data_IF_248527737235
#
_entry.id   IF_248527737235
#
_cell.length_a   1.000
_cell.length_b   1.000
_cell.length_c   1.000
_cell.angle_alpha   90.00
_cell.angle_beta   90.00
_cell.angle_gamma   90.00
#
_symmetry.space_group_name_H-M   'P 1'
#
loop_
_entity.id
_entity.type
_entity.pdbx_description
1 polymer ?
#
# COMPACT_ATOMS: atom_id res chain seq x y z
N UNK A 1 8.38 -4.43 -23.29
CA UNK A 1 8.90 -5.59 -22.05
C UNK A 1 8.93 -4.35 -20.95
N UNK A 2 8.46 -4.32 -20.03
CA UNK A 2 8.76 -3.36 -18.97
C UNK A 2 10.15 -3.94 -18.13
N UNK A 3 11.35 -3.41 -18.26
CA UNK A 3 12.12 -3.92 -17.36
C UNK A 3 11.37 -4.05 -15.71
N UNK A 4 11.41 -5.37 -15.32
CA UNK A 4 11.53 -5.13 -13.57
C UNK A 4 12.01 -4.79 -12.73
N UNK A 5 11.40 -3.74 -12.35
CA UNK A 5 12.63 -2.76 -11.56
C UNK A 5 12.16 -3.52 -10.07
N UNK A 6 13.51 -3.22 -9.73
CA UNK A 6 13.75 -4.00 -7.91
C UNK A 6 12.68 -3.11 -7.40
N UNK A 7 11.78 -3.64 -6.17
CA UNK A 7 11.15 -3.16 -5.24
C UNK A 7 12.14 -2.26 -4.53
N UNK A 8 11.42 -1.55 -4.35
CA UNK A 8 11.69 -0.47 -3.07
C UNK A 8 11.99 -0.74 -1.44
N UNK A 9 11.37 -1.91 -1.36
CA UNK A 9 11.14 -2.86 -0.04
C UNK A 9 13.18 -3.28 -0.18
N UNK A 10 13.01 -4.07 -1.43
CA UNK A 10 14.34 -4.37 -1.33
C UNK A 10 15.49 -3.53 -1.74
N UNK A 11 15.67 -2.49 -1.65
CA UNK A 11 16.49 -1.24 -1.82
C UNK A 11 16.88 -0.75 -0.50
N UNK A 12 15.42 -0.71 -0.13
CA UNK A 12 15.50 -0.62 1.64
C UNK A 12 16.37 -1.41 2.27
N UNK A 13 15.92 -2.93 2.69
CA UNK A 13 16.86 -3.75 2.88
C UNK A 13 18.56 -3.83 2.18
N UNK A 14 18.39 -3.50 1.06
CA UNK A 14 19.96 -3.15 0.75
C UNK A 14 21.07 -2.64 1.34
N UNK A 15 20.01 -1.64 1.95
CA UNK A 15 20.54 -0.04 2.60
C UNK A 15 21.13 -0.19 3.74
N UNK A 16 20.96 -1.57 4.52
CA UNK A 16 20.97 -1.99 5.79
C UNK A 16 22.15 -3.30 5.84
N UNK A 17 22.50 -3.24 4.60
CA UNK A 17 23.49 -4.22 4.39
C UNK A 17 24.93 -4.10 5.07
N UNK A 18 25.56 -2.98 4.55
CA UNK A 18 26.67 -2.32 5.01
C UNK A 18 26.65 -2.41 7.41
N UNK A 19 25.41 -2.04 7.48
CA UNK A 19 25.05 -2.54 9.08
C UNK A 19 25.61 -3.87 9.34
N UNK A 20 24.37 -4.63 8.77
CA UNK A 20 24.54 -6.52 9.29
C UNK A 20 26.08 -6.73 8.62
N UNK A 21 27.02 -6.37 7.60
CA UNK A 21 27.85 -6.75 7.23
C UNK A 21 29.44 -6.37 8.49
N UNK A 22 29.11 -5.23 9.60
CA UNK A 22 29.89 -4.44 10.17
C UNK A 22 29.52 -5.56 11.51
N UNK A 23 28.32 -5.98 11.65
CA UNK A 23 27.69 -6.52 12.96
C UNK A 23 28.50 -8.10 12.85
N UNK A 24 28.07 -8.78 11.77
CA UNK A 24 29.20 -10.54 11.63
C UNK A 24 30.22 -9.99 11.53
N UNK A 25 30.76 -9.09 11.06
CA UNK A 25 32.67 -9.18 11.35
C UNK A 25 32.78 -8.76 12.49
N UNK A 26 32.37 -7.31 13.50
CA UNK A 26 32.68 -6.94 14.73
C UNK A 26 31.89 -7.99 15.58
N UNK A 27 31.10 -8.68 15.78
CA UNK A 27 31.05 -9.70 16.76
C UNK A 27 31.63 -11.20 16.46
N UNK A 28 33.01 -11.24 15.53
CA UNK A 28 33.90 -12.40 15.31
C UNK A 28 35.11 -11.40 15.88
N UNK A 29 35.04 -10.38 16.85
CA UNK A 29 36.72 -9.71 17.06
C UNK A 29 36.88 -8.66 15.91
N UNK A 30 37.01 -8.93 14.67
CA UNK A 30 37.10 -8.04 13.61
C UNK A 30 36.58 -6.61 13.49
N UNK A 31 36.81 -5.78 14.14
CA UNK A 31 36.00 -4.71 14.74
C UNK A 31 36.31 -3.95 13.13
N UNK A 32 37.62 -3.65 13.14
CA UNK A 32 37.99 -2.43 12.11
C UNK A 32 38.10 -3.31 10.14
N UNK A 33 37.94 -4.49 10.01
CA UNK A 33 38.07 -5.38 8.69
C UNK A 33 36.15 -4.54 8.65
N UNK A 34 35.56 -5.10 9.82
CA UNK A 34 34.11 -4.98 9.93
C UNK A 34 33.96 -3.41 9.41
N UNK A 35 34.21 -2.24 9.78
CA UNK A 35 34.18 -1.28 9.38
C UNK A 35 34.59 -0.50 7.87
N UNK A 36 35.64 -1.41 7.55
CA UNK A 36 36.31 -1.10 6.38
C UNK A 36 35.09 -1.71 5.19
N UNK A 37 35.10 -3.05 5.34
CA UNK A 37 34.28 -3.61 4.38
C UNK A 37 32.34 -2.96 4.24
N UNK A 38 32.42 -2.58 5.47
CA UNK A 38 30.87 -1.63 5.69
C UNK A 38 31.05 -0.56 4.60
N UNK A 39 32.22 0.41 5.06
CA UNK A 39 32.49 1.58 4.14
C UNK A 39 32.23 1.23 3.03
N UNK A 40 32.88 0.23 2.19
CA UNK A 40 33.43 0.09 0.61
C UNK A 40 31.99 -0.24 0.34
N UNK A 41 31.02 -0.88 0.91
CA UNK A 41 29.13 -1.25 0.36
C UNK A 41 28.64 -0.46 0.61
N UNK A 42 28.73 0.94 1.73
CA UNK A 42 28.11 2.32 1.72
C UNK A 42 28.99 3.22 0.71
N UNK A 43 29.84 3.35 0.29
CA UNK A 43 30.31 4.08 -0.72
C UNK A 43 30.23 3.95 -2.08
N UNK A 44 30.04 2.59 -2.57
CA UNK A 44 29.28 1.90 -3.55
C UNK A 44 27.81 1.89 -3.79
N UNK A 45 27.15 2.02 -3.20
CA UNK A 45 25.52 2.05 -2.70
C UNK A 45 25.55 4.15 -2.79
N UNK A 46 26.01 5.12 -2.42
CA UNK A 46 26.58 6.08 -2.04
C UNK A 46 27.02 6.55 -3.93
N UNK A 47 27.25 6.26 -4.79
CA UNK A 47 27.98 6.54 -5.60
C UNK A 47 26.92 5.77 -6.42
N UNK A 48 26.38 4.86 -6.65
CA UNK A 48 25.39 4.32 -7.57
C UNK A 48 24.05 5.65 -7.30
N UNK A 49 23.67 5.84 -6.05
CA UNK A 49 22.69 6.93 -5.87
C UNK A 49 22.76 8.43 -6.55
N UNK A 50 24.36 8.34 -6.40
CA UNK A 50 24.70 9.65 -7.01
C UNK A 50 24.75 9.77 -8.62
N UNK A 51 25.22 8.64 -9.05
CA UNK A 51 24.72 8.78 -10.74
C UNK A 51 23.55 8.45 -10.80
N UNK A 52 22.85 7.81 -9.84
CA UNK A 52 21.11 7.52 -10.47
C UNK A 52 20.39 9.06 -10.35
N UNK A 53 20.93 9.88 -9.94
CA UNK A 53 19.99 11.32 -9.09
C UNK A 53 18.95 10.82 -7.69
N UNK A 54 19.20 9.89 -6.99
CA UNK A 54 18.85 9.85 -6.31
C UNK A 54 19.10 9.43 -4.73
N UNK A 55 19.98 10.34 -4.21
CA UNK A 55 20.27 10.11 -2.87
C UNK A 55 19.21 10.21 -1.68
N UNK A 56 19.91 9.38 -0.95
CA UNK A 56 19.08 8.90 0.56
C UNK A 56 19.73 9.46 1.46
N UNK A 57 19.20 9.70 2.71
CA UNK A 57 20.02 10.17 3.99
C UNK A 57 20.01 9.14 4.62
N UNK A 58 20.24 7.80 4.86
CA UNK A 58 20.54 6.47 5.60
C UNK A 58 21.70 6.28 4.96
N UNK A 59 21.78 6.16 3.28
CA UNK A 59 22.84 5.84 2.91
C UNK A 59 23.95 7.17 3.12
N UNK A 60 23.88 8.25 3.13
CA UNK A 60 24.46 9.27 3.52
C UNK A 60 25.71 9.17 4.80
N UNK A 61 24.32 8.86 6.00
CA UNK A 61 24.41 8.36 7.41
C UNK A 61 25.66 7.36 7.48
N UNK A 62 24.83 6.36 6.79
CA UNK A 62 26.04 5.22 6.80
C UNK A 62 27.17 5.56 6.29
N UNK A 63 27.53 5.72 5.64
CA UNK A 63 29.00 6.41 4.40
C UNK A 63 29.90 7.46 6.05
N UNK A 64 29.10 8.16 6.45
CA UNK A 64 29.63 9.11 7.17
C UNK A 64 30.66 8.64 8.39
N UNK A 65 29.47 7.51 9.12
CA UNK A 65 29.41 6.58 10.09
C UNK A 65 30.49 6.12 9.89
N UNK A 66 30.79 5.23 9.27
CA UNK A 66 31.88 4.59 8.76
C UNK A 66 33.14 4.65 8.55
N UNK A 67 32.98 6.20 8.18
CA UNK A 67 33.97 6.84 7.44
C UNK A 67 34.69 7.41 8.79
N UNK A 68 34.06 7.95 9.83
CA UNK A 68 34.50 8.19 11.10
C UNK A 68 34.73 6.79 11.81
N UNK A 69 33.80 5.80 11.80
CA UNK A 69 34.74 5.00 12.72
C UNK A 69 35.99 4.50 12.48
N UNK A 70 36.18 4.58 10.92
CA UNK A 70 38.04 3.96 9.66
C UNK A 70 38.55 5.35 10.53
N UNK A 71 38.31 6.26 10.84
CA UNK A 71 39.46 7.65 11.57
C UNK A 71 39.36 7.20 12.83
N UNK A 72 38.77 7.10 13.66
CA UNK A 72 38.83 6.93 14.97
C UNK A 72 39.35 5.46 15.04
N UNK A 73 39.17 4.37 14.90
CA UNK A 73 39.75 3.48 15.32
C UNK A 73 41.46 3.19 14.41
N UNK A 74 41.11 3.32 13.46
CA UNK A 74 42.15 2.75 12.28
C UNK A 74 43.56 3.83 12.38
N UNK A 75 43.62 5.32 12.54
CA UNK A 75 43.92 6.09 11.82
C UNK A 75 44.22 6.86 13.38
N UNK A 76 43.22 7.40 14.23
CA UNK A 76 43.71 8.32 15.67
C UNK A 76 44.12 7.12 16.75
N UNK A 77 43.76 5.25 16.70
CA UNK A 77 44.20 4.82 17.29
C UNK A 77 43.05 4.99 19.00
N UNK A 78 41.67 6.08 18.59
CA UNK A 78 40.93 5.87 20.04
C UNK A 78 40.22 4.66 19.96
N UNK A 79 39.69 3.65 21.37
CA UNK A 79 38.97 2.86 21.97
C UNK A 79 37.37 3.71 21.77
N UNK A 80 37.13 4.65 21.16
CA UNK A 80 35.91 4.79 21.16
C UNK A 80 34.63 4.00 20.60
N UNK A 81 34.88 3.49 19.48
CA UNK A 81 34.17 2.69 18.89
C UNK A 81 34.15 1.01 19.11
N UNK A 82 35.58 0.74 19.66
CA UNK A 82 35.84 -0.49 20.36
C UNK A 82 35.07 -0.94 21.58
N UNK A 83 35.02 0.76 22.66
CA UNK A 83 34.26 0.10 23.81
C UNK A 83 32.67 1.11 23.63
N UNK A 84 32.60 1.45 23.05
CA UNK A 84 31.00 2.35 22.96
C UNK A 84 30.34 1.76 21.30
N UNK A 85 31.18 1.02 20.73
CA UNK A 85 30.42 0.56 19.14
C UNK A 85 28.89 0.40 18.78
N UNK A 86 28.37 -0.16 19.59
CA UNK A 86 27.27 -0.62 20.01
C UNK A 86 26.22 0.63 20.30
N UNK A 87 26.23 1.21 20.96
CA UNK A 87 25.91 2.85 21.40
C UNK A 87 25.91 3.81 20.38
N UNK A 88 27.00 3.95 19.70
CA UNK A 88 27.33 5.03 18.69
C UNK A 88 26.83 4.47 17.39
N UNK A 89 26.43 2.89 17.09
CA UNK A 89 25.79 2.45 15.98
C UNK A 89 23.71 2.97 15.88
N UNK A 90 23.39 2.72 16.69
CA UNK A 90 22.05 2.94 17.64
C UNK A 90 21.88 4.51 17.66
N UNK A 91 22.77 5.35 18.23
CA UNK A 91 22.68 6.60 18.73
C UNK A 91 22.67 6.82 16.91
N UNK A 92 23.34 7.19 16.24
CA UNK A 92 23.48 7.40 14.74
C UNK A 92 22.22 7.01 13.81
N UNK A 93 21.69 5.95 14.38
CA UNK A 93 20.53 5.72 13.45
C UNK A 93 19.40 6.03 13.93
N UNK A 94 19.07 6.17 15.47
CA UNK A 94 18.23 7.41 16.22
C UNK A 94 18.42 8.61 15.69
N UNK A 95 19.17 9.05 16.02
CA UNK A 95 19.40 11.01 15.59
C UNK A 95 19.17 11.09 14.20
N UNK A 96 19.55 9.96 12.74
CA UNK A 96 18.77 10.41 11.55
C UNK A 96 16.78 10.32 11.97
N UNK A 97 16.46 8.93 11.96
CA UNK A 97 15.46 8.62 12.51
C UNK A 97 14.17 9.97 13.02
N UNK A 98 15.06 10.43 14.03
CA UNK A 98 14.19 11.67 14.82
C UNK A 98 14.14 12.87 13.84
N UNK A 99 15.77 12.97 13.77
CA UNK A 99 16.17 13.89 12.83
C UNK A 99 15.43 14.01 11.65
N UNK A 100 15.05 13.09 10.67
CA UNK A 100 13.95 13.06 9.52
C UNK A 100 12.30 13.40 10.15
N UNK A 101 12.18 13.18 11.26
CA UNK A 101 10.69 13.42 11.50
C UNK A 101 10.54 14.62 11.30
N UNK A 102 11.47 15.23 12.18
CA UNK A 102 11.49 16.82 12.74
C UNK A 102 11.75 17.57 11.49
N UNK A 103 12.16 17.19 10.20
CA UNK A 103 12.17 17.79 9.36
C UNK A 103 11.27 17.69 8.30
N UNK A 104 9.93 16.78 8.48
CA UNK A 104 8.80 16.48 8.11
C UNK A 104 9.43 15.79 6.63
N UNK A 105 10.08 15.15 6.60
CA UNK A 105 10.82 13.90 5.48
C UNK A 105 11.23 13.07 6.08
N UNK A 106 10.40 12.15 6.49
CA UNK A 106 10.63 10.95 7.47
C UNK A 106 11.49 9.87 6.19
N UNK A 107 12.80 9.45 7.10
CA UNK A 107 13.28 8.89 6.02
C UNK A 107 13.11 7.40 5.06
N UNK A 108 11.75 6.96 5.56
CA UNK A 108 11.05 5.61 4.63
C UNK A 108 10.08 5.98 3.76
N UNK A 109 9.99 7.56 3.64
CA UNK A 109 8.99 8.16 2.39
C UNK A 109 10.06 8.44 1.47
N UNK A 110 11.53 8.37 1.91
CA UNK A 110 12.55 8.48 0.55
C UNK A 110 12.61 7.31 -0.27
N UNK A 111 12.23 6.32 0.61
CA UNK A 111 12.29 4.77 -0.29
C UNK A 111 11.26 4.84 -0.42
N UNK A 112 9.72 4.55 -0.06
CA UNK A 112 8.72 4.65 -0.52
C UNK A 112 8.29 5.12 -2.10
N UNK A 113 9.06 6.84 -1.96
CA UNK A 113 8.72 7.38 -3.05
C UNK A 113 9.04 6.95 -4.43
N UNK A 114 9.69 5.80 -4.13
CA UNK A 114 10.45 4.83 -5.90
C UNK A 114 9.31 4.25 -6.49
N UNK A 115 8.68 3.28 -5.74
CA UNK A 115 7.48 2.20 -6.16
C UNK A 115 6.44 3.01 -6.13
N UNK A 116 6.07 4.26 -6.25
CA UNK A 116 4.73 5.00 -6.40
C UNK A 116 4.68 6.10 -7.33
N UNK A 117 3.38 6.05 -8.02
CA UNK A 117 3.83 7.77 -9.15
C UNK A 117 3.54 8.72 -7.94
N UNK A 118 3.86 9.87 -8.76
CA UNK A 118 4.22 10.80 -8.38
C UNK A 118 3.00 11.86 -7.45
N UNK A 119 1.66 11.62 -8.42
CA UNK A 119 0.41 12.10 -7.86
C UNK A 119 0.37 11.35 -6.25
N UNK A 120 1.07 10.31 -5.58
CA UNK A 120 0.79 9.80 -4.35
C UNK A 120 1.80 10.52 -3.78
N UNK A 121 2.67 11.31 -4.38
CA UNK A 121 3.95 11.69 -3.12
C UNK A 121 3.65 13.14 -2.54
N UNK A 122 2.57 13.52 -2.80
CA UNK A 122 1.98 14.86 -1.35
C UNK A 122 0.19 14.06 -0.71
N UNK A 123 0.39 12.98 -0.97
CA UNK A 123 -1.10 12.59 -0.49
C UNK A 123 -0.55 12.55 0.97
N UNK A 124 -2.13 13.00 1.94
CA UNK A 124 -1.54 12.71 3.79
C UNK A 124 -1.31 11.01 3.93
N UNK A 125 -2.16 10.40 3.46
CA UNK A 125 -2.42 9.52 4.24
C UNK A 125 -1.05 8.50 3.44
N UNK A 126 -0.52 8.79 2.71
CA UNK A 126 1.13 8.37 1.93
C UNK A 126 2.26 9.23 3.10
N UNK A 127 2.42 9.67 3.22
CA UNK A 127 3.03 11.00 3.98
C UNK A 127 3.34 10.21 5.45
N UNK A 128 1.57 10.41 6.32
CA UNK A 128 1.25 9.85 7.54
C UNK A 128 1.63 8.39 7.74
N UNK A 129 1.78 7.71 6.73
CA UNK A 129 1.90 6.02 6.95
C UNK A 129 3.91 5.87 7.02
N UNK A 130 4.33 6.75 6.36
CA UNK A 130 6.18 6.90 6.00
C UNK A 130 6.26 7.43 7.52
N UNK A 131 5.70 8.71 7.96
CA UNK A 131 5.81 8.57 9.45
C UNK A 131 5.81 7.97 10.39
N UNK A 132 4.75 7.28 10.97
CA UNK A 132 4.23 6.40 11.94
C UNK A 132 5.21 5.27 11.04
N UNK A 133 5.86 4.36 10.12
CA UNK A 133 6.75 3.56 10.41
C UNK A 133 8.21 4.18 10.60
N UNK A 134 8.26 5.52 10.39
CA UNK A 134 9.64 6.10 10.66
C UNK A 134 9.88 6.68 12.20
N UNK A 135 8.90 6.65 12.82
CA UNK A 135 8.47 6.82 14.36
C UNK A 135 8.92 5.54 14.87
N UNK A 136 8.11 4.20 14.29
CA UNK A 136 8.49 2.75 14.97
C UNK A 136 9.56 3.04 15.15
N UNK A 137 10.92 2.69 14.17
CA UNK A 137 11.96 2.81 13.85
C UNK A 137 12.98 3.56 14.89
N UNK A 138 12.56 4.72 14.70
CA UNK A 138 13.21 5.93 16.11
C UNK A 138 13.13 5.05 17.24
N UNK A 139 11.76 5.00 17.53
CA UNK A 139 11.89 4.17 19.29
C UNK A 139 12.74 3.42 19.30
N UNK A 140 12.34 1.99 18.09
CA UNK A 140 13.30 0.87 18.05
C UNK A 140 15.47 1.28 18.31
N UNK A 141 15.41 2.17 17.78
CA UNK A 141 16.56 2.45 17.62
C UNK A 141 17.19 3.20 18.64
N UNK A 142 16.20 4.22 19.16
CA UNK A 142 16.46 4.79 20.49
C UNK A 142 16.60 3.63 21.79
N UNK A 143 15.62 2.46 21.81
CA UNK A 143 16.03 1.15 22.94
C UNK A 143 17.17 0.69 22.52
N UNK A 144 17.19 0.63 21.39
CA UNK A 144 19.25 -0.09 20.96
C UNK A 144 19.94 0.52 21.55
N UNK A 145 20.23 1.53 21.30
CA UNK A 145 21.00 2.70 21.78
C UNK A 145 20.91 2.57 23.54
N UNK A 146 20.08 2.70 24.12
CA UNK A 146 19.96 2.67 25.78
C UNK A 146 20.20 1.01 26.11
N UNK A 147 19.50 0.25 25.70
CA UNK A 147 20.02 -1.30 25.54
C UNK A 147 21.71 -1.80 25.60
N UNK A 148 22.38 -1.06 24.70
CA UNK A 148 23.78 -0.96 24.89
C UNK A 148 24.32 -0.23 25.46
N UNK A 149 24.17 1.14 26.05
CA UNK A 149 24.52 1.28 26.90
C UNK A 149 24.33 0.59 28.63
N UNK A 150 23.30 0.31 28.71
CA UNK A 150 23.32 -0.49 29.96
C UNK A 150 24.09 -1.89 29.47
N UNK A 151 24.08 -2.22 28.96
CA UNK A 151 25.28 -3.18 28.74
C UNK A 151 26.54 -3.26 28.72
N UNK A 152 27.57 -1.88 28.93
CA UNK A 152 27.98 -1.60 29.26
C UNK A 152 28.61 -1.49 30.96
N UNK A 153 27.44 -1.64 32.00
CA UNK A 153 26.88 -1.19 33.03
C UNK A 153 26.93 -2.70 33.70
N UNK A 154 26.42 -3.41 32.77
CA UNK A 154 25.73 -5.13 33.12
C UNK A 154 26.63 -5.93 32.47
N UNK A 155 28.23 -6.23 32.18
CA UNK A 155 28.62 -7.62 31.90
C UNK A 155 28.02 -8.70 31.32
N UNK A 156 27.83 -9.06 32.51
CA UNK A 156 27.00 -10.35 32.90
C UNK A 156 26.13 -10.49 32.04
N UNK A 157 25.36 -9.98 31.31
CA UNK A 157 24.34 -9.52 30.59
C UNK A 157 24.70 -8.85 29.30
N UNK A 158 25.64 -8.59 28.68
CA UNK A 158 25.99 -8.06 27.15
C UNK A 158 25.76 -8.52 25.95
N UNK A 159 25.67 -9.98 25.98
CA UNK A 159 24.78 -10.77 25.16
C UNK A 159 23.46 -10.04 24.75
N UNK A 160 22.46 -10.47 26.22
CA UNK A 160 20.88 -10.43 26.01
C UNK A 160 21.18 -9.16 25.62
N UNK A 161 21.54 -7.82 26.46
CA UNK A 161 21.29 -6.67 26.33
C UNK A 161 21.84 -6.06 25.13
N UNK A 162 22.86 -5.84 24.20
CA UNK A 162 23.69 -5.73 23.11
C UNK A 162 23.22 -6.69 21.96
N UNK A 163 22.71 -7.96 22.04
CA UNK A 163 22.75 -8.41 20.86
C UNK A 163 21.41 -9.06 20.85
N UNK A 164 20.91 -9.89 21.85
CA UNK A 164 19.58 -10.92 21.60
C UNK A 164 18.51 -9.94 21.52
N UNK A 165 18.17 -9.09 22.56
CA UNK A 165 17.04 -7.85 22.62
C UNK A 165 16.84 -6.81 21.29
N UNK A 166 18.10 -6.48 21.20
CA UNK A 166 17.97 -5.54 20.00
C UNK A 166 17.75 -5.92 18.63
N UNK A 167 17.88 -7.13 18.39
CA UNK A 167 17.83 -7.99 17.12
C UNK A 167 16.18 -8.40 17.26
N UNK A 168 15.78 -8.50 18.39
CA UNK A 168 14.56 -9.17 18.28
C UNK A 168 13.43 -8.12 18.50
N UNK A 169 13.95 -6.92 18.22
CA UNK A 169 12.84 -5.24 18.35
C UNK A 169 13.19 -5.26 16.66
N UNK A 170 14.13 -5.24 16.21
CA UNK A 170 14.08 -5.35 14.74
C UNK A 170 13.04 -5.72 13.85
N UNK A 171 12.87 -7.05 14.46
CA UNK A 171 11.65 -8.20 13.61
C UNK A 171 10.37 -7.43 13.76
N UNK A 172 9.89 -7.14 14.38
CA UNK A 172 8.62 -6.04 14.27
C UNK A 172 8.67 -5.11 13.37
N UNK A 173 9.62 -4.39 13.51
CA UNK A 173 10.20 -3.32 12.85
C UNK A 173 10.30 -3.09 11.04
N UNK A 174 10.32 -4.50 10.93
CA UNK A 174 10.85 -5.19 9.51
C UNK A 174 9.18 -5.54 8.72
N UNK A 175 8.48 -6.68 9.60
CA UNK A 175 6.76 -7.14 9.52
C UNK A 175 6.30 -5.82 9.45
N UNK A 176 6.39 -4.69 10.24
CA UNK A 176 5.52 -3.92 9.71
C UNK A 176 5.98 -3.27 9.00
N UNK A 177 7.28 -2.48 8.31
CA UNK A 177 7.45 -2.09 7.36
C UNK A 177 6.59 -2.91 6.05
N UNK A 178 6.39 -4.21 6.04
CA UNK A 178 5.89 -5.27 4.92
C UNK A 178 4.67 -4.98 4.26
N UNK A 179 4.21 -4.88 6.00
CA UNK A 179 2.18 -5.11 6.33
C UNK A 179 1.69 -4.00 6.17
N UNK A 180 2.09 -2.94 6.78
CA UNK A 180 1.67 -1.72 7.25
C UNK A 180 1.09 -0.60 5.96
N UNK A 181 1.91 -0.67 5.09
CA UNK A 181 1.68 0.72 3.71
C UNK A 181 0.49 -0.46 3.30
N UNK A 182 0.33 -1.62 3.29
CA UNK A 182 -0.75 -2.08 2.59
C UNK A 182 -1.95 -2.01 3.70
N UNK A 183 -1.90 -2.14 4.81
CA UNK A 183 -3.39 -1.98 5.33
C UNK A 183 -3.66 -0.71 5.75
N UNK A 184 -3.02 0.12 6.45
CA UNK A 184 -3.33 1.50 6.89
C UNK A 184 -4.16 1.88 6.41
N UNK A 185 -3.36 2.75 4.48
CA UNK A 185 -4.34 3.60 3.89
C UNK A 185 -6.01 3.60 3.74
N UNK A 186 -6.12 1.50 3.82
CA UNK A 186 -7.39 0.82 3.41
C UNK A 186 -8.12 1.20 4.66
N UNK A 187 -7.26 0.75 6.14
CA UNK A 187 -8.23 1.33 7.36
C UNK A 187 -8.55 2.57 7.19
N UNK A 188 -7.57 3.50 7.08
CA UNK A 188 -7.64 4.76 7.30
C UNK A 188 -8.54 5.54 6.56
N UNK A 189 -8.86 5.07 5.31
CA UNK A 189 -9.90 5.68 4.22
C UNK A 189 -11.26 4.70 4.68
N UNK A 190 -11.26 3.58 5.01
CA UNK A 190 -12.78 2.51 5.26
C UNK A 190 -13.17 3.46 6.90
N UNK A 191 -11.96 4.08 7.47
CA UNK A 191 -12.68 4.92 8.76
C UNK A 191 -13.15 6.15 8.61
N UNK A 192 -12.90 6.91 7.47
CA UNK A 192 -13.08 8.09 7.08
C UNK A 192 -14.60 8.30 6.25
N UNK A 193 -14.64 6.84 5.50
CA UNK A 193 -16.11 6.71 4.85
C UNK A 193 -16.69 6.55 5.88
N UNK A 194 -16.57 5.79 6.78
CA UNK A 194 -17.53 5.29 7.63
C UNK A 194 -17.98 6.57 8.79
N UNK A 195 -17.01 7.37 8.72
CA UNK A 195 -17.35 8.62 9.91
C UNK A 195 -18.17 9.48 8.76
N UNK A 196 -17.65 9.80 7.46
CA UNK A 196 -18.63 10.84 7.00
C UNK A 196 -20.39 10.10 6.15
N UNK A 197 -20.20 9.37 6.22
CA UNK A 197 -21.39 8.91 6.01
C UNK A 197 -22.29 8.16 6.85
N UNK A 198 -21.67 8.16 8.14
CA UNK A 198 -22.27 7.79 9.44
C UNK A 198 -23.86 8.85 9.54
N UNK A 199 -24.22 9.72 9.53
CA UNK A 199 -24.70 10.57 9.56
C UNK A 199 -26.33 10.44 8.42
N UNK A 200 -25.23 9.80 7.44
CA UNK A 200 -26.69 9.35 5.50
C UNK A 200 -26.44 8.25 5.70
N UNK A 201 -26.34 7.13 6.63
CA UNK A 201 -26.51 5.86 6.88
C UNK A 201 -28.37 5.44 6.67
N UNK A 202 -28.10 4.90 5.63
CA UNK A 202 -29.55 4.23 5.48
C UNK A 202 -30.04 2.96 6.32
N UNK A 203 -30.86 3.19 6.67
CA UNK A 203 -31.60 2.47 7.71
C UNK A 203 -31.63 1.32 6.49
N UNK A 204 -32.10 -0.21 6.36
CA UNK A 204 -32.16 -1.29 5.23
C UNK A 204 -33.63 -1.33 5.58
N UNK A 205 -34.13 -1.24 5.38
CA UNK A 205 -35.75 -1.64 5.15
C UNK A 205 -36.31 -3.10 5.72
N UNK A 206 -36.91 -3.25 6.95
CA UNK A 206 -37.27 -4.60 7.16
C UNK A 206 -38.73 -5.10 6.30
N UNK A 207 -38.28 -6.14 5.37
CA UNK A 207 -39.23 -6.77 4.99
C UNK A 207 -40.33 -7.75 5.91
N UNK A 208 -41.55 -7.73 5.98
CA UNK A 208 -42.33 -8.92 6.40
C UNK A 208 -41.83 -10.59 5.73
N UNK A 209 -42.14 -11.06 6.53
CA UNK A 209 -41.70 -12.36 6.24
C UNK A 209 -42.89 -13.43 5.64
N UNK A 210 -44.16 -13.14 5.36
CA UNK A 210 -44.98 -13.42 5.01
C UNK A 210 -45.19 -12.52 4.00
N UNK A 211 -45.22 -13.02 2.98
CA UNK A 211 -45.89 -12.52 1.18
C UNK A 211 -47.10 -11.68 1.43
N UNK A 212 -47.42 -10.44 0.59
CA UNK A 212 -48.46 -10.12 0.46
C UNK A 212 -49.77 -10.96 -0.03
N UNK A 213 -50.70 -10.48 1.19
CA UNK A 213 -52.12 -11.55 0.49
C UNK A 213 -53.20 -11.35 -0.26
N UNK A 214 -53.13 -10.05 -0.97
CA UNK A 214 -54.09 -9.27 -2.03
C UNK A 214 -52.87 -9.24 -3.17
N UNK A 215 -53.69 -9.49 -4.34
CA UNK A 215 -52.83 -9.59 -5.49
C UNK A 215 -52.36 -7.84 -6.01
N UNK A 216 -53.06 -6.91 -5.68
CA UNK A 216 -52.33 -5.66 -5.74
C UNK A 216 -51.41 -4.96 -4.89
N UNK A 217 -51.23 -5.67 -3.81
CA UNK A 217 -49.98 -5.54 -2.73
C UNK A 217 -48.93 -5.80 -2.91
N UNK A 218 -47.36 -5.13 -2.37
CA UNK A 218 -46.23 -5.36 -2.94
C UNK A 218 -45.41 -4.94 -2.00
N UNK A 219 -44.14 -5.60 -1.71
CA UNK A 219 -42.83 -5.57 -0.88
C UNK A 219 -42.01 -4.14 -0.63
N UNK A 220 -41.99 -4.26 -2.04
CA UNK A 220 -40.93 -3.09 -3.17
C UNK A 220 -41.87 -2.56 -4.12
N UNK A 221 -41.71 -0.94 -4.15
CA UNK A 221 -42.11 -0.56 -5.46
C UNK A 221 -40.28 -0.06 -6.07
N UNK A 222 -40.08 -0.23 -7.22
CA UNK A 222 -39.07 0.41 -7.57
C UNK A 222 -39.69 1.10 -8.80
N UNK A 223 -39.24 2.76 -8.83
CA UNK A 223 -39.71 3.34 -9.52
C UNK A 223 -38.49 3.88 -10.75
N UNK A 224 -38.47 2.98 -11.98
CA UNK A 224 -37.51 3.06 -12.92
C UNK A 224 -37.33 2.35 -13.43
N UNK A 225 -37.28 1.32 -14.39
CA UNK A 225 -36.97 0.05 -15.11
C UNK A 225 -35.36 0.19 -16.16
N UNK A 226 -34.56 1.37 -15.36
CA UNK A 226 -33.51 1.01 -15.90
C UNK A 226 -32.92 0.00 -15.40
N UNK A 227 -31.26 0.16 -15.93
CA UNK A 227 -30.55 -1.42 -15.16
C UNK A 227 -30.55 -1.37 -13.53
N UNK A 228 -30.40 -0.32 -12.79
CA UNK A 228 -29.98 -0.48 -11.69
C UNK A 228 -31.67 -0.95 -11.12
N UNK A 229 -32.63 -0.24 -11.35
CA UNK A 229 -34.06 -0.43 -10.87
C UNK A 229 -34.65 -2.18 -11.36
N UNK A 230 -34.08 -2.48 -12.55
CA UNK A 230 -34.43 -3.99 -12.62
C UNK A 230 -34.00 -4.81 -12.08
N UNK A 231 -32.47 -4.69 -12.20
CA UNK A 231 -31.17 -5.66 -11.26
C UNK A 231 -31.79 -5.37 -9.44
N UNK A 232 -32.37 -4.79 -9.00
CA UNK A 232 -33.00 -4.60 -8.03
C UNK A 232 -33.93 -5.03 -7.90
N UNK A 233 -35.10 -4.92 -8.39
CA UNK A 233 -36.23 -5.54 -8.34
C UNK A 233 -35.56 -7.40 -8.52
N UNK A 234 -35.27 -7.61 -9.41
CA UNK A 234 -35.13 -9.12 -9.52
C UNK A 234 -34.66 -9.87 -8.48
N UNK A 235 -33.33 -8.77 -7.72
CA UNK A 235 -32.59 -9.75 -6.88
C UNK A 235 -33.54 -9.51 -5.52
N UNK A 236 -34.67 -8.77 -5.55
CA UNK A 236 -35.65 -8.52 -3.87
C UNK A 236 -36.23 -9.88 -4.75
N UNK A 237 -37.08 -10.33 -6.17
CA UNK A 237 -37.94 -11.09 -6.15
C UNK A 237 -37.46 -12.23 -6.15
N UNK A 238 -35.98 -12.50 -6.61
CA UNK A 238 -35.39 -13.84 -6.17
C UNK A 238 -35.12 -13.97 -4.61
N UNK A 239 -35.38 -13.35 -3.69
CA UNK A 239 -35.02 -13.35 -2.17
C UNK A 239 -36.68 -13.60 -1.60
N UNK A 240 -37.56 -13.55 -2.90
CA UNK A 240 -39.35 -13.79 -2.47
C UNK A 240 -39.69 -12.67 -2.40
N UNK A 241 -39.45 -11.72 -2.15
CA UNK A 241 -40.46 -10.18 -1.82
C UNK A 241 -40.94 -10.38 -3.59
N UNK A 242 -42.31 -10.02 -3.30
CA UNK A 242 -43.18 -9.02 -4.50
C UNK A 242 -43.19 -7.89 -4.38
N UNK A 243 -41.75 -7.59 -6.10
CA UNK A 243 -41.45 -6.44 -6.25
C UNK A 243 -42.30 -5.72 -7.42
N UNK A 244 -42.76 -4.90 -7.09
CA UNK A 244 -43.64 -3.77 -8.51
C UNK A 244 -42.74 -2.98 -9.31
N UNK A 245 -42.38 -2.74 -10.30
CA UNK A 245 -41.46 -2.37 -11.23
C UNK A 245 -42.59 -1.25 -11.78
N UNK A 246 -42.33 0.64 -12.12
CA UNK A 246 -42.89 1.27 -12.71
C UNK A 246 -42.06 2.10 -13.45
N UNK A 247 -42.10 2.56 -14.75
CA UNK A 247 -41.31 3.22 -15.67
C UNK A 247 -42.50 4.12 -16.19
N UNK A 248 -42.09 5.32 -16.44
CA UNK A 248 -43.14 6.39 -17.14
C UNK A 248 -43.05 6.09 -18.65
N UNK A 249 -41.27 5.59 -19.19
CA UNK A 249 -41.21 5.62 -20.67
C UNK A 249 -41.89 4.30 -21.37
N UNK A 250 -42.52 4.36 -22.39
CA UNK A 250 -43.22 3.06 -23.51
C UNK A 250 -41.84 1.99 -23.42
N UNK A 251 -40.65 2.05 -23.19
CA UNK A 251 -39.57 1.10 -22.96
C UNK A 251 -38.65 0.63 -21.69
N UNK A 252 -38.17 0.01 -21.48
CA UNK A 252 -37.33 -0.74 -20.62
C UNK A 252 -36.01 -0.46 -21.02
N UNK A 253 -35.04 -0.09 -19.57
CA UNK A 253 -33.56 0.38 -20.03
C UNK A 253 -33.25 1.37 -19.36
N UNK A 254 -33.64 2.25 -19.44
CA UNK A 254 -33.17 3.70 -19.17
C UNK A 254 -32.60 4.46 -19.93
N UNK A 255 -30.98 4.64 -19.74
CA UNK A 255 -29.83 4.90 -20.43
C UNK A 255 -29.33 3.91 -20.94
N UNK A 256 -29.72 2.73 -20.54
CA UNK A 256 -29.69 0.77 -21.53
C UNK A 256 -30.54 0.97 -22.55
N UNK A 257 -31.47 1.87 -22.79
CA UNK A 257 -32.95 1.24 -23.73
C UNK A 257 -31.62 1.02 -25.09
N UNK A 258 -33.20 0.87 -25.71
CA UNK A 258 -32.73 0.66 -27.26
C UNK A 258 -34.33 1.12 -27.94
N UNK A 259 -34.21 1.35 -29.20
CA UNK A 259 -35.56 1.61 -30.00
C UNK A 259 -35.55 0.90 -31.45
N UNK A 260 -36.64 0.74 -32.18
CA UNK A 260 -36.44 0.10 -33.19
C UNK A 260 -37.41 1.35 -34.34
N UNK A 261 -36.84 1.36 -35.65
CA UNK A 261 -37.60 2.34 -36.34
C UNK A 261 -38.44 1.60 -37.04
N UNK A 262 -39.29 1.44 -37.11
CA UNK A 262 -40.68 0.91 -37.53
C UNK A 262 -40.05 0.32 -39.26
N UNK A 263 -39.76 1.46 -40.17
CA UNK A 263 -39.48 1.54 -41.58
C UNK A 263 -38.12 0.20 -41.83
N UNK A 264 -37.52 0.20 -40.87
CA UNK A 264 -35.74 -0.90 -41.13
C UNK A 264 -36.09 -1.65 -40.04
N UNK A 265 -35.01 -3.24 -40.03
CA UNK A 265 -34.72 -3.81 -39.33
C UNK A 265 -33.97 -3.80 -38.20
N UNK A 266 -33.43 -2.82 -38.21
CA UNK A 266 -32.21 -2.26 -37.46
C UNK A 266 -33.29 -1.74 -35.89
N UNK A 267 -31.91 -1.96 -35.08
CA UNK A 267 -32.11 -1.64 -33.89
C UNK A 267 -31.12 -1.24 -32.98
N UNK A 268 -31.71 -0.06 -32.83
CA UNK A 268 -30.33 1.45 -32.08
C UNK A 268 -30.37 1.59 -30.22
N UNK A 269 -29.22 1.19 -30.22
CA UNK A 269 -28.87 1.69 -28.63
C UNK A 269 -28.94 3.12 -28.70
N UNK A 270 -29.56 4.20 -27.43
CA UNK A 270 -29.56 4.91 -27.13
C UNK A 270 -28.21 5.34 -25.78
N UNK A 271 -27.59 4.71 -25.54
CA UNK A 271 -26.60 5.46 -24.67
C UNK A 271 -25.67 4.63 -24.34
N UNK A 272 -25.50 3.31 -24.24
CA UNK A 272 -24.79 1.93 -24.14
C UNK A 272 -23.82 1.69 -25.28
N UNK A 273 -22.03 1.55 -24.68
CA UNK A 273 -21.20 1.72 -25.62
C UNK A 273 -20.48 0.35 -25.49
N UNK A 274 -19.86 -0.29 -24.64
CA UNK A 274 -19.62 -1.17 -23.83
C UNK A 274 -20.23 -1.36 -22.46
N UNK A 275 -19.85 -2.89 -22.10
CA UNK A 275 -20.26 -3.05 -21.00
C UNK A 275 -18.37 -4.40 -20.18
N UNK A 276 -18.23 -2.93 -19.52
CA UNK A 276 -16.96 -3.65 -18.36
C UNK A 276 -17.58 -4.81 -17.47
N UNK A 277 -16.85 -5.22 -16.46
CA UNK A 277 -16.88 -5.82 -15.51
C UNK A 277 -17.22 -7.29 -15.46
N UNK A 278 -17.00 -8.08 -17.40
CA UNK A 278 -17.25 -8.96 -17.49
C UNK A 278 -16.31 -10.48 -17.15
N UNK A 279 -15.21 -10.04 -16.60
CA UNK A 279 -13.91 -10.91 -16.13
C UNK A 279 -14.71 -12.00 -15.38
N UNK A 280 -13.25 -13.10 -15.19
CA UNK A 280 -14.45 -13.88 -14.20
C UNK A 280 -14.46 -13.99 -12.61
N UNK A 281 -14.01 -12.58 -12.29
CA UNK A 281 -13.72 -12.25 -11.10
C UNK A 281 -14.92 -10.71 -11.11
N UNK A 282 -15.15 -10.25 -12.07
CA UNK A 282 -16.05 -8.68 -12.72
C UNK A 282 -17.54 -8.91 -11.84
N UNK A 283 -17.86 -7.71 -11.34
CA UNK A 283 -19.08 -7.75 -10.82
C UNK A 283 -20.19 -7.63 -11.50
N UNK A 284 -20.17 -7.68 -12.78
CA UNK A 284 -21.12 -7.67 -13.98
C UNK A 284 -21.54 -9.59 -14.17
N UNK A 285 -20.43 -9.93 -13.92
CA UNK A 285 -20.83 -11.40 -14.60
C UNK A 285 -21.12 -11.84 -13.15
N UNK A 286 -20.44 -11.43 -12.02
CA UNK A 286 -21.44 -12.16 -10.74
C UNK A 286 -22.42 -11.90 -10.43
N UNK A 287 -23.49 -10.37 -11.02
CA UNK A 287 -24.95 -10.10 -10.93
C UNK A 287 -25.49 -10.96 -12.19
N UNK A 288 -24.78 -11.50 -13.52
CA UNK A 288 -25.62 -11.95 -14.17
C UNK A 288 -26.07 -13.46 -13.79
N UNK A 289 -24.84 -14.06 -12.75
CA UNK A 289 -24.73 -15.26 -12.81
C UNK A 289 -25.59 -15.75 -11.54
N UNK A 290 -25.65 -14.58 -10.40
CA UNK A 290 -26.33 -14.35 -9.28
C UNK A 290 -27.56 -14.52 -9.84
N UNK A 291 -28.61 -13.76 -10.88
CA UNK A 291 -29.49 -13.72 -11.18
C UNK A 291 -29.84 -14.74 -12.30
N UNK A 292 -29.03 -15.85 -12.88
CA UNK A 292 -28.96 -16.96 -13.54
C UNK A 292 -29.27 -16.59 -15.03
N UNK A 293 -29.25 -15.36 -15.61
CA UNK A 293 -29.30 -15.35 -16.88
C UNK A 293 -28.03 -14.82 -17.65
N UNK A 294 -26.72 -15.33 -16.78
CA UNK A 294 -25.41 -15.60 -17.82
C UNK A 294 -25.29 -16.18 -18.91
N UNK A 295 -26.45 -16.85 -19.55
CA UNK A 295 -26.19 -18.46 -20.52
C UNK A 295 -27.30 -17.89 -21.47
N UNK A 296 -27.95 -16.89 -20.67
CA UNK A 296 -29.00 -15.92 -22.02
C UNK A 296 -28.39 -14.76 -22.88
N UNK A 297 -27.55 -14.69 -22.64
CA UNK A 297 -26.64 -13.41 -23.15
C UNK A 297 -25.18 -13.67 -23.85
N UNK A 298 -25.33 -13.53 -25.04
CA UNK A 298 -23.91 -13.50 -25.89
C UNK A 298 -23.04 -11.90 -25.46
N UNK A 299 -22.12 -12.44 -25.39
CA UNK A 299 -20.63 -11.28 -24.78
C UNK A 299 -20.33 -11.46 -26.11
N UNK A 300 -20.22 -9.84 -27.09
CA UNK A 300 -18.88 -9.88 -27.80
C UNK A 300 -17.88 -9.28 -27.44
N UNK A 301 -16.38 -9.59 -27.70
CA UNK A 301 -15.30 -8.89 -27.30
C UNK A 301 -15.15 -7.49 -28.48
N UNK A 302 -15.20 -6.70 -27.85
CA UNK A 302 -15.70 -4.71 -28.21
C UNK A 302 -13.56 -4.53 -28.79
N UNK A 303 -12.98 -4.60 -29.27
CA UNK A 303 -11.52 -4.29 -29.51
C UNK A 303 -11.81 -2.49 -29.66
N UNK A 304 -10.91 -2.10 -28.34
CA UNK A 304 -10.58 -0.64 -29.05
C UNK A 304 -9.31 -0.49 -29.11
N UNK A 305 -9.17 0.89 -30.32
CA UNK A 305 -7.77 1.65 -31.38
C UNK A 305 -7.99 2.90 -30.73
N UNK A 306 -7.38 3.42 -30.25
CA UNK A 306 -7.18 5.21 -29.67
C UNK A 306 -5.98 5.34 -31.36
N UNK A 307 -6.36 6.50 -31.56
CA UNK A 307 -5.62 7.44 -32.74
C UNK A 307 -5.43 8.47 -32.91
N UNK A 308 -4.36 9.18 -32.04
CA UNK A 308 -4.09 10.34 -31.87
C UNK A 308 -3.15 10.64 -32.68
N UNK A 309 -3.31 11.52 -33.83
CA UNK A 309 -2.62 11.86 -35.16
C UNK A 309 -1.46 10.77 -35.30
N UNK A 310 -0.46 10.63 -35.25
CA UNK A 310 0.51 9.07 -35.37
C UNK A 310 0.45 8.23 -34.81
N UNK A 311 -0.30 8.57 -33.45
CA UNK A 311 0.08 7.66 -31.99
C UNK A 311 -0.89 6.38 -31.95
N UNK A 312 -0.84 4.96 -32.40
CA UNK A 312 -1.77 4.13 -32.14
C UNK A 312 -1.72 3.36 -30.94
N UNK A 313 -2.81 3.36 -30.16
CA UNK A 313 -2.51 2.57 -29.09
C UNK A 313 -4.12 0.95 -29.44
N UNK A 314 -3.63 -0.02 -29.08
CA UNK A 314 -4.79 -0.95 -29.01
C UNK A 314 -4.80 -1.56 -27.22
#
# INVERSE_FOLDING_TARGET
MSKRRIPSTVWAFIAFVPWIAYWVLAGTGRVLPGAIAAFIGALGLNLYRLRTGNPKLMDGVTLAFFALHILFTGVLGSKLFLTYGGVLVYLALALMAWGSLAARTPFTYQYARDDWPREYWHHPLFHRTNEIITLIWAVIFTLGMVLNAAALVWPAHKIILATVIPHILLIPGVLLSLYFPRWFPRYALARAIERRDRPFGWRPPRFPQEPPAASDEFDVIVIGAGMGGLTAAALLAKRGLKALVVEQAHYVGGFCAHFRRLHRRYTFDIGVHDISGLGPRGPVRHLLRELGIESRLEFVRMPHEYILGDLRLR
#
